data_IF_928905467507
#
_entry.id   IF_928905467507
#
_cell.length_a   1.000
_cell.length_b   1.000
_cell.length_c   1.000
_cell.angle_alpha   90.00
_cell.angle_beta   90.00
_cell.angle_gamma   90.00
#
_symmetry.space_group_name_H-M   'P 1'
#
loop_
_entity.id
_entity.type
_entity.pdbx_description
1 polymer ?
#
# COMPACT_ATOMS: atom_id res chain seq x y z
N UNK A 1 -22.13 23.11 -43.34
CA UNK A 1 -20.89 22.62 -43.37
C UNK A 1 -21.11 22.02 -41.65
N UNK A 2 -21.39 20.67 -41.00
CA UNK A 2 -21.04 20.31 -39.80
C UNK A 2 -20.03 20.79 -38.88
N UNK A 3 -20.25 21.02 -37.99
CA UNK A 3 -18.66 20.83 -36.75
C UNK A 3 -19.35 19.77 -35.36
N UNK A 4 -19.28 18.28 -35.93
CA UNK A 4 -19.07 17.45 -35.05
C UNK A 4 -18.40 17.64 -33.80
N UNK A 5 -18.80 17.57 -33.01
CA UNK A 5 -17.99 16.40 -31.63
C UNK A 5 -17.04 16.73 -31.30
N UNK A 6 -16.46 17.21 -30.45
CA UNK A 6 -15.60 17.25 -29.26
C UNK A 6 -16.32 15.98 -27.97
N UNK A 7 -16.49 14.78 -28.45
CA UNK A 7 -16.85 13.93 -27.42
C UNK A 7 -15.39 13.92 -26.18
N UNK A 8 -15.49 14.60 -25.11
CA UNK A 8 -14.94 14.18 -23.91
C UNK A 8 -15.01 12.76 -23.91
N UNK A 9 -13.61 11.84 -24.31
CA UNK A 9 -13.11 10.84 -24.04
C UNK A 9 -13.40 10.75 -22.15
N UNK A 10 -14.41 10.48 -21.53
CA UNK A 10 -13.72 9.93 -19.82
C UNK A 10 -13.29 8.47 -20.36
N UNK A 11 -11.85 9.39 -20.22
CA UNK A 11 -10.70 8.34 -19.50
C UNK A 11 -11.25 7.78 -18.25
N UNK A 12 -11.90 6.31 -18.40
CA UNK A 12 -11.91 5.51 -17.34
C UNK A 12 -10.60 6.03 -16.21
N UNK A 13 -11.07 6.75 -15.34
CA UNK A 13 -10.13 7.18 -14.00
C UNK A 13 -9.76 5.64 -13.33
N UNK A 14 -8.74 5.28 -13.99
CA UNK A 14 -8.15 4.11 -12.87
C UNK A 14 -8.34 3.95 -11.64
N UNK A 15 -9.27 3.24 -10.81
CA UNK A 15 -9.51 3.21 -9.25
C UNK A 15 -8.49 3.41 -9.06
N UNK A 16 -7.47 2.86 -9.01
CA UNK A 16 -5.93 2.55 -8.52
C UNK A 16 -5.10 2.12 -9.64
N UNK A 17 -3.52 1.98 -9.31
CA UNK A 17 -2.77 1.94 -9.97
C UNK A 17 -2.33 0.51 -9.45
N UNK A 18 -2.47 -0.69 -10.36
CA UNK A 18 -1.88 -1.99 -9.98
C UNK A 18 -0.80 -2.79 -11.22
N UNK A 19 0.15 -3.59 -10.80
CA UNK A 19 1.07 -4.28 -10.77
C UNK A 19 0.68 -5.71 -10.25
N UNK A 20 1.12 -6.91 -11.57
CA UNK A 20 0.53 -8.44 -11.24
C UNK A 20 -0.22 -8.24 -10.19
N UNK A 21 -1.82 -7.43 -10.12
CA UNK A 21 -2.84 -7.98 -9.03
C UNK A 21 -2.42 -7.04 -7.90
N UNK A 22 -1.67 -7.05 -7.71
CA UNK A 22 -1.24 -6.27 -6.35
C UNK A 22 -1.60 -4.42 -6.54
N UNK A 23 -1.94 -3.61 -5.43
CA UNK A 23 -1.99 -2.52 -5.67
C UNK A 23 -0.51 -1.91 -5.41
N UNK A 24 -0.22 -0.66 -5.98
CA UNK A 24 1.07 0.16 -5.90
C UNK A 24 0.66 0.87 -4.52
N UNK A 25 1.97 0.64 -3.98
CA UNK A 25 2.17 1.60 -2.98
C UNK A 25 3.54 2.97 -3.31
N UNK A 26 3.65 4.18 -2.85
CA UNK A 26 4.64 4.77 -3.64
C UNK A 26 5.16 6.00 -2.32
N UNK A 27 6.62 5.64 -1.83
CA UNK A 27 7.21 6.65 -1.38
C UNK A 27 7.26 8.05 -1.88
N UNK A 28 6.75 9.06 -0.72
CA UNK A 28 7.02 10.50 -1.18
C UNK A 28 7.72 11.13 0.32
N UNK A 29 8.36 12.12 -0.41
CA UNK A 29 9.44 12.95 0.58
C UNK A 29 8.18 13.90 1.50
N UNK A 30 8.02 14.03 3.13
CA UNK A 30 7.18 14.60 3.93
C UNK A 30 8.20 16.12 3.65
N UNK A 31 7.28 17.28 2.93
CA UNK A 31 8.02 18.74 2.74
C UNK A 31 7.46 19.62 3.29
N UNK A 32 8.32 20.61 3.87
CA UNK A 32 7.89 21.86 4.40
C UNK A 32 7.10 22.72 3.23
N UNK A 33 6.31 23.58 3.93
CA UNK A 33 5.77 24.81 3.05
C UNK A 33 6.63 25.64 2.39
N UNK A 34 7.87 25.56 2.34
CA UNK A 34 9.29 26.16 1.90
C UNK A 34 9.65 24.72 0.59
N UNK A 35 9.35 23.81 0.60
CA UNK A 35 9.64 22.62 -0.33
C UNK A 35 11.24 22.01 0.34
N UNK A 36 10.98 22.31 1.66
CA UNK A 36 12.42 21.59 1.70
C UNK A 36 11.71 19.97 2.75
N UNK A 37 12.63 18.86 2.68
CA UNK A 37 11.81 17.42 3.65
C UNK A 37 12.38 18.16 4.24
N UNK A 38 11.47 17.10 5.47
CA UNK A 38 11.21 16.91 6.89
C UNK A 38 12.66 15.92 6.99
N UNK A 39 13.56 16.14 8.00
CA UNK A 39 14.12 15.03 8.48
C UNK A 39 14.16 15.22 9.63
N UNK A 40 14.57 14.14 10.73
CA UNK A 40 14.72 13.17 12.05
C UNK A 40 16.36 14.07 12.72
N UNK A 41 15.82 14.24 14.12
CA UNK A 41 17.36 14.64 14.55
C UNK A 41 18.71 13.95 14.13
N UNK A 42 18.27 13.11 14.22
CA UNK A 42 19.33 12.26 13.37
C UNK A 42 19.93 11.94 11.64
N UNK A 43 19.15 13.09 11.57
CA UNK A 43 19.61 13.24 9.59
C UNK A 43 18.60 12.60 8.52
N UNK A 44 17.68 11.42 9.24
CA UNK A 44 17.25 10.51 8.50
C UNK A 44 15.76 11.78 7.52
N UNK A 45 15.68 11.17 6.45
CA UNK A 45 14.40 12.16 6.10
C UNK A 45 13.06 11.38 6.01
N UNK A 46 11.98 11.99 6.39
CA UNK A 46 10.97 11.86 6.51
C UNK A 46 10.40 11.23 5.30
N UNK A 47 9.46 10.32 5.30
CA UNK A 47 8.82 10.17 4.06
C UNK A 47 7.31 9.26 4.41
N UNK A 48 6.45 9.51 3.84
CA UNK A 48 5.31 9.12 3.74
C UNK A 48 4.84 7.95 2.44
N UNK A 49 4.06 6.74 2.95
CA UNK A 49 3.64 5.94 1.97
C UNK A 49 2.46 5.84 1.86
N UNK A 50 2.13 5.91 1.06
CA UNK A 50 0.60 5.98 0.17
C UNK A 50 0.45 5.27 -0.97
N UNK A 51 -1.10 4.56 -0.88
CA UNK A 51 -1.75 4.25 -2.32
C UNK A 51 -2.63 5.45 -2.58
N UNK A 52 -2.25 5.87 -4.13
CA UNK A 52 -3.38 6.87 -5.10
C UNK A 52 -4.65 5.80 -5.50
N UNK A 53 -5.68 6.64 -5.42
CA UNK A 53 -7.08 5.94 -6.61
C UNK A 53 -7.78 7.13 -6.41
N UNK A 54 -8.71 6.98 -7.64
CA UNK A 54 -10.39 7.77 -7.24
C UNK A 54 -11.69 7.01 -7.32
N UNK A 55 -11.83 7.37 -5.75
CA UNK A 55 -13.44 6.68 -5.71
C UNK A 55 -14.52 7.50 -6.29
N UNK A 56 -15.52 7.14 -7.13
CA UNK A 56 -16.92 8.26 -7.48
C UNK A 56 -16.33 9.45 -7.83
N UNK A 57 -15.54 9.50 -8.90
CA UNK A 57 -15.03 10.87 -9.43
C UNK A 57 -14.20 11.70 -8.42
N UNK A 58 -13.06 11.47 -6.95
CA UNK A 58 -12.77 11.83 -6.49
C UNK A 58 -11.68 11.07 -5.98
N UNK A 59 -10.41 12.00 -5.95
CA UNK A 59 -9.04 10.98 -5.81
C UNK A 59 -8.81 11.28 -4.21
N UNK A 60 -8.33 9.88 -4.09
CA UNK A 60 -8.45 9.84 -2.76
C UNK A 60 -6.28 8.94 -2.56
N UNK A 61 -6.30 9.01 -1.02
CA UNK A 61 -4.79 8.51 -0.77
C UNK A 61 -5.55 7.78 0.71
N UNK A 62 -4.51 6.69 0.54
CA UNK A 62 -4.54 5.60 1.79
C UNK A 62 -3.03 5.62 2.26
N UNK A 63 -2.74 6.17 3.58
CA UNK A 63 -1.24 6.31 4.35
C UNK A 63 -1.55 5.09 4.58
N UNK A 64 -0.20 4.68 4.68
CA UNK A 64 0.31 3.02 5.42
C UNK A 64 1.60 3.52 6.38
N UNK A 65 1.46 3.20 7.59
CA UNK A 65 2.62 3.15 8.72
C UNK A 65 3.02 1.51 8.48
N UNK A 66 4.41 1.56 8.64
CA UNK A 66 4.62 0.73 9.49
C UNK A 66 4.36 -0.76 10.25
N UNK A 67 3.92 -2.00 10.62
CA UNK A 67 2.62 -2.42 11.75
C UNK A 67 3.67 -1.80 13.24
N UNK A 68 5.15 -2.11 13.39
CA UNK A 68 5.46 -1.17 14.68
C UNK A 68 6.53 -0.09 14.32
N UNK A 69 7.11 0.22 16.11
CA UNK A 69 7.96 1.49 15.36
C UNK A 69 9.43 1.45 15.29
N UNK A 70 9.88 0.20 15.23
CA UNK A 70 11.72 -0.50 14.35
C UNK A 70 10.89 -0.73 12.90
N UNK A 71 9.35 -0.39 12.38
CA UNK A 71 9.91 -1.10 11.02
C UNK A 71 9.81 -0.32 10.05
N UNK A 72 9.93 1.23 10.16
CA UNK A 72 10.51 1.89 9.19
C UNK A 72 12.05 1.65 8.48
N UNK A 73 12.92 1.27 9.22
CA UNK A 73 14.24 0.96 8.43
C UNK A 73 13.90 -0.61 7.47
N UNK A 74 13.27 -1.35 7.80
CA UNK A 74 12.67 -2.30 6.97
C UNK A 74 12.08 -1.81 5.34
N UNK A 75 11.42 -0.86 6.04
CA UNK A 75 10.24 -0.21 4.94
C UNK A 75 11.17 0.68 4.10
N UNK A 76 11.85 1.39 4.57
CA UNK A 76 12.72 2.13 3.79
C UNK A 76 13.64 1.47 2.84
N UNK A 77 14.63 0.50 3.19
CA UNK A 77 15.10 -0.64 2.63
C UNK A 77 14.27 -0.77 1.31
N UNK A 78 13.12 -1.56 1.45
CA UNK A 78 12.03 -1.98 0.06
C UNK A 78 12.12 -0.65 -0.59
N UNK A 79 11.72 0.45 -0.27
CA UNK A 79 11.62 1.71 -1.08
C UNK A 79 12.60 2.08 -1.69
N UNK A 80 14.20 1.40 -1.04
CA UNK A 80 15.32 1.83 -1.89
C UNK A 80 15.60 1.22 -3.02
N UNK A 81 14.71 0.25 -3.28
CA UNK A 81 15.39 -0.47 -4.47
C UNK A 81 13.99 0.02 -5.51
N UNK A 82 13.14 0.78 -5.62
CA UNK A 82 12.37 1.35 -5.87
C UNK A 82 11.16 2.08 -5.38
N UNK A 83 10.82 3.49 -5.83
CA UNK A 83 9.87 4.49 -4.93
C UNK A 83 8.24 4.29 -4.76
N UNK A 84 8.53 2.72 -5.75
CA UNK A 84 6.82 2.16 -5.82
C UNK A 84 7.30 0.60 -5.50
N UNK A 85 6.38 0.17 -4.54
CA UNK A 85 6.04 -1.06 -4.31
C UNK A 85 4.92 -2.09 -4.40
N UNK A 86 5.00 -3.11 -4.69
CA UNK A 86 3.68 -3.78 -4.63
C UNK A 86 2.94 -3.98 -3.44
N UNK A 87 1.54 -4.08 -3.34
CA UNK A 87 0.98 -4.11 -1.66
C UNK A 87 0.04 -5.58 -1.72
N UNK A 88 0.76 -6.97 -1.33
CA UNK A 88 0.03 -7.84 -0.90
C UNK A 88 -0.73 -7.57 0.21
N UNK A 89 -1.76 -8.58 0.62
CA UNK A 89 -2.81 -8.83 0.95
C UNK A 89 -3.32 -9.96 1.35
N UNK A 90 -3.03 -10.48 2.83
CA UNK A 90 -3.32 -11.97 3.20
C UNK A 90 -4.09 -11.52 4.10
N UNK A 91 -5.28 -12.96 4.52
CA UNK A 91 -5.69 -13.40 5.15
C UNK A 91 -5.43 -14.36 6.13
N UNK A 92 -4.35 -14.18 6.89
CA UNK A 92 -3.78 -14.95 7.76
C UNK A 92 -4.85 -15.56 9.07
N UNK A 93 -5.37 -17.43 8.98
CA UNK A 93 -6.13 -17.75 9.94
C UNK A 93 -4.93 -18.26 10.74
N UNK A 94 -5.05 -18.48 12.08
CA UNK A 94 -4.40 -19.48 12.55
C UNK A 94 -5.12 -19.82 14.06
N UNK A 95 -4.73 -21.06 13.88
CA UNK A 95 -5.89 -21.74 15.01
C UNK A 95 -5.03 -21.87 16.41
N UNK A 96 -5.72 -21.58 17.22
CA UNK A 96 -5.02 -21.37 18.83
C UNK A 96 -6.18 -22.32 19.46
N UNK A 97 -6.19 -23.62 20.05
CA UNK A 97 -7.01 -24.33 20.61
C UNK A 97 -8.01 -24.30 20.31
N UNK A 98 -7.98 -25.08 18.97
CA UNK A 98 -9.68 -25.01 18.86
C UNK A 98 -10.43 -23.99 18.13
N UNK A 99 -10.03 -22.87 18.25
CA UNK A 99 -10.50 -21.37 17.89
C UNK A 99 -9.43 -20.13 16.56
N UNK A 100 -10.33 -20.71 15.37
CA UNK A 100 -9.77 -20.09 14.29
C UNK A 100 -9.95 -18.96 14.54
N UNK A 101 -8.80 -17.37 14.30
CA UNK A 101 -8.48 -15.92 14.37
C UNK A 101 -7.90 -15.94 12.91
N UNK A 102 -8.88 -14.96 12.75
CA UNK A 102 -8.09 -14.17 11.48
C UNK A 102 -7.71 -13.07 11.12
N UNK A 103 -6.41 -13.10 11.20
CA UNK A 103 -5.75 -11.55 10.63
C UNK A 103 -5.75 -10.80 9.39
N UNK A 104 -6.09 -9.75 8.87
CA UNK A 104 -5.46 -9.35 7.34
C UNK A 104 -4.06 -8.51 7.53
N UNK A 105 -3.34 -9.10 6.90
CA UNK A 105 -1.54 -8.94 7.00
C UNK A 105 -1.73 -8.38 5.36
N UNK A 106 -0.59 -7.25 5.54
CA UNK A 106 -0.51 -6.28 4.54
C UNK A 106 0.78 -5.75 4.14
N UNK A 107 1.75 -6.45 3.26
CA UNK A 107 2.76 -6.86 3.21
C UNK A 107 3.44 -5.80 1.66
N UNK A 108 4.14 -4.87 1.80
CA UNK A 108 5.13 -4.22 0.54
C UNK A 108 6.08 -4.95 -0.07
N UNK A 109 6.32 -5.28 -0.91
CA UNK A 109 7.50 -5.81 -1.70
C UNK A 109 7.92 -4.96 -2.84
N UNK A 110 9.01 -5.28 -3.10
CA UNK A 110 9.90 -5.01 -3.75
C UNK A 110 10.79 -6.21 -4.94
N UNK A 111 11.50 -6.11 -5.39
CA UNK A 111 12.26 -7.12 -6.36
C UNK A 111 13.68 -6.19 -6.43
N UNK A 112 14.94 -6.56 -6.50
CA UNK A 112 15.79 -6.22 -6.91
C UNK A 112 16.22 -6.41 -8.22
N UNK A 113 17.87 -6.05 -8.63
CA UNK A 113 18.15 -6.25 -10.05
C UNK A 113 18.86 -7.53 -9.58
N UNK A 114 19.53 -7.94 -8.23
CA UNK A 114 19.87 -9.35 -8.68
C UNK A 114 18.48 -10.32 -8.04
N UNK A 115 17.19 -9.73 -8.12
CA UNK A 115 16.37 -11.21 -7.77
C UNK A 115 16.11 -11.47 -6.50
N UNK A 116 16.31 -10.57 -5.42
CA UNK A 116 16.15 -10.54 -4.22
C UNK A 116 14.95 -9.87 -4.23
N UNK A 117 14.28 -10.35 -2.80
CA UNK A 117 12.84 -9.64 -3.03
C UNK A 117 12.77 -9.30 -1.43
N UNK A 118 12.38 -7.94 -1.20
CA UNK A 118 12.41 -7.24 -0.51
C UNK A 118 11.21 -6.85 -0.12
N UNK A 119 10.82 -7.43 1.69
CA UNK A 119 9.23 -6.92 2.16
C UNK A 119 9.33 -6.13 3.51
N UNK A 120 8.10 -5.64 3.53
CA UNK A 120 7.58 -5.29 5.16
C UNK A 120 6.60 -4.92 4.91
N UNK A 121 6.04 -5.44 6.46
CA UNK A 121 5.03 -5.44 6.87
C UNK A 121 4.30 -4.21 7.51
N UNK A 122 3.31 -3.67 6.76
CA UNK A 122 2.74 -2.07 6.65
C UNK A 122 0.94 -2.51 7.46
N UNK A 123 0.65 -1.17 8.23
CA UNK A 123 -0.82 -1.37 8.34
C UNK A 123 -1.67 0.32 7.66
N UNK A 124 -2.82 0.45 7.49
CA UNK A 124 -3.36 1.52 7.03
C UNK A 124 -2.82 2.53 7.82
N UNK A 125 -2.73 4.01 8.62
CA UNK A 125 -2.45 4.55 9.43
C UNK A 125 -3.23 4.84 10.02
N UNK A 126 -4.56 5.44 9.61
CA UNK A 126 -6.15 5.80 10.36
C UNK A 126 -7.09 5.02 9.96
N UNK A 127 -8.04 4.75 10.51
CA UNK A 127 -9.61 4.19 10.55
C UNK A 127 -9.89 4.47 8.88
N UNK A 128 -9.82 5.56 8.79
CA UNK A 128 -10.20 6.52 7.31
C UNK A 128 -9.42 5.63 6.51
N UNK A 129 -8.28 5.18 6.37
CA UNK A 129 -7.69 5.26 5.52
C UNK A 129 -7.76 3.31 5.58
N UNK A 130 -8.02 2.35 6.25
CA UNK A 130 -8.65 1.06 6.23
C UNK A 130 -10.24 1.45 5.52
N UNK A 131 -10.80 2.32 5.64
CA UNK A 131 -12.12 2.36 5.28
C UNK A 131 -11.95 2.77 3.70
N UNK A 132 -10.82 3.55 3.23
CA UNK A 132 -10.79 4.06 1.87
C UNK A 132 -9.83 2.35 0.88
N UNK A 133 -9.21 2.21 1.86
CA UNK A 133 -8.35 0.08 1.33
C UNK A 133 -9.54 -0.19 0.99
N UNK A 134 -10.65 -0.74 2.10
CA UNK A 134 -11.57 -1.67 1.63
C UNK A 134 -12.69 -1.40 0.44
N UNK A 135 -12.95 0.27 0.35
CA UNK A 135 -13.70 0.79 -1.13
C UNK A 135 -12.88 0.15 -1.99
N UNK A 136 -11.53 0.79 -2.02
CA UNK A 136 -10.90 0.22 -3.19
C UNK A 136 -10.48 -1.06 -3.78
N UNK A 137 -10.49 -2.07 -2.90
CA UNK A 137 -10.39 -3.50 -2.75
C UNK A 137 -11.88 -4.14 -3.41
N UNK A 138 -13.42 -3.64 -3.25
CA UNK A 138 -14.56 -3.63 -3.54
C UNK A 138 -14.02 -3.22 -5.04
N UNK A 139 -13.84 -2.16 -5.87
CA UNK A 139 -14.53 -1.72 -6.63
C UNK A 139 -13.27 -2.44 -7.33
N UNK A 140 -12.17 -2.73 -7.31
CA UNK A 140 -11.16 -3.52 -8.20
C UNK A 140 -11.83 -5.09 -8.12
N UNK A 141 -12.53 -5.42 -7.75
CA UNK A 141 -12.80 -6.82 -6.83
C UNK A 141 -11.74 -7.52 -6.56
N UNK A 142 -10.47 -7.15 -5.63
CA UNK A 142 -9.44 -7.74 -5.06
C UNK A 142 -9.53 -8.60 -4.80
N UNK A 143 -9.14 -10.13 -4.85
CA UNK A 143 -9.47 -11.40 -4.43
C UNK A 143 -8.24 -11.24 -3.12
N UNK A 144 -8.67 -11.73 -1.92
CA UNK A 144 -7.56 -12.07 -0.85
C UNK A 144 -7.32 -13.31 -0.95
N UNK A 145 -5.71 -13.71 -0.91
CA UNK A 145 -5.54 -14.91 -0.39
C UNK A 145 -5.25 -15.45 1.32
N UNK A 146 -6.03 -16.25 1.31
CA UNK A 146 -6.29 -17.00 2.69
C UNK A 146 -5.05 -17.90 3.01
N UNK A 147 -4.54 -17.73 3.94
CA UNK A 147 -3.25 -18.33 4.42
C UNK A 147 -3.44 -19.21 5.61
N UNK A 148 -3.20 -20.72 5.74
CA UNK A 148 -3.38 -20.74 7.36
C UNK A 148 -1.79 -21.06 7.90
N UNK A 149 -1.37 -20.37 9.15
CA UNK A 149 -0.38 -20.30 9.62
C UNK A 149 -0.06 -21.16 11.11
N UNK A 150 0.69 -21.60 10.99
CA UNK A 150 0.87 -22.54 12.37
C UNK A 150 1.50 -21.46 13.49
N UNK A 151 0.82 -21.55 14.61
CA UNK A 151 1.00 -20.90 15.84
C UNK A 151 2.35 -20.88 16.19
N UNK A 152 2.87 -22.02 16.05
CA UNK A 152 4.49 -22.16 16.45
C UNK A 152 5.17 -21.40 15.61
N UNK A 153 4.94 -20.48 14.15
CA UNK A 153 6.04 -19.67 13.27
C UNK A 153 5.63 -18.49 13.94
N UNK A 154 4.90 -18.01 14.44
CA UNK A 154 4.18 -16.67 14.32
C UNK A 154 4.61 -15.86 15.75
N UNK A 155 5.92 -15.88 15.90
CA UNK A 155 6.48 -15.65 17.16
C UNK A 155 7.08 -14.27 16.28
#
# INVERSE_FOLDING_TARGET
MANEKKATNGTMEQVAEMRNGNFIVRREAIRDKRGNQYMTDDGRLYFKYKLCGTLRGRRIAVDFSPKDKGGYVPLDLVFDVNPEAELDITDEVTEFNGRKQHRTVYTVNTVDENGVVWHAEVKPTGKSDVDLLTMLMNMVNKQIKTVEVDPETAA
#
